data_IF_143995779818
#
_entry.id   IF_143995779818
#
_cell.length_a   1.000
_cell.length_b   1.000
_cell.length_c   1.000
_cell.angle_alpha   90.00
_cell.angle_beta   90.00
_cell.angle_gamma   90.00
#
_symmetry.space_group_name_H-M   'P 1'
#
loop_
_entity.id
_entity.type
_entity.pdbx_description
1 polymer ?
#
# COMPACT_ATOMS: atom_id res chain seq x y z
N UNK A 1 1.23 5.47 -16.28
CA UNK A 1 1.96 4.49 -16.74
C UNK A 1 0.72 3.64 -17.10
N UNK A 2 1.37 3.45 -18.80
CA UNK A 2 -0.01 2.54 -19.45
C UNK A 2 0.99 1.19 -19.61
N UNK A 3 -0.49 -0.19 -19.71
CA UNK A 3 0.31 -1.40 -19.48
C UNK A 3 -0.60 -1.72 -20.61
N UNK A 4 -0.09 -2.79 -21.42
CA UNK A 4 -0.83 -3.88 -22.44
C UNK A 4 -0.36 -5.06 -22.54
N UNK A 5 -0.67 -6.55 -23.09
CA UNK A 5 -0.71 -7.44 -23.10
C UNK A 5 -1.64 -8.19 -23.93
N UNK A 6 -1.02 -7.82 -25.29
CA UNK A 6 -1.60 -8.27 -26.49
C UNK A 6 -1.64 -9.83 -26.78
N UNK A 7 -1.50 -10.34 -26.09
CA UNK A 7 -1.15 -12.06 -25.79
C UNK A 7 -2.60 -12.41 -24.97
N UNK A 8 -3.22 -11.72 -24.27
CA UNK A 8 -4.14 -12.23 -23.22
C UNK A 8 -5.63 -11.60 -24.20
N UNK A 9 -6.01 -12.51 -24.02
CA UNK A 9 -7.54 -12.83 -24.67
C UNK A 9 -8.56 -12.67 -23.85
N UNK A 10 -8.75 -12.34 -22.55
CA UNK A 10 -9.74 -11.81 -21.98
C UNK A 10 -10.86 -10.82 -22.66
N UNK A 11 -11.61 -10.93 -22.77
CA UNK A 11 -12.94 -9.79 -23.19
C UNK A 11 -12.75 -8.66 -22.78
N UNK A 12 -12.81 -7.78 -23.64
CA UNK A 12 -12.46 -6.37 -23.39
C UNK A 12 -14.02 -5.75 -24.11
N UNK A 13 -14.48 -4.39 -23.39
CA UNK A 13 -14.95 -2.95 -23.87
C UNK A 13 -14.50 -2.60 -25.27
N UNK A 14 -13.81 -3.00 -25.53
CA UNK A 14 -13.61 -2.22 -26.92
C UNK A 14 -12.98 -3.62 -28.10
N UNK A 15 -13.24 -4.66 -27.90
CA UNK A 15 -12.51 -5.84 -29.18
C UNK A 15 -11.16 -5.80 -29.17
N UNK A 16 -10.18 -4.80 -28.47
CA UNK A 16 -9.16 -4.65 -28.78
C UNK A 16 -8.12 -5.57 -27.57
N UNK A 17 -7.04 -5.52 -27.63
CA UNK A 17 -6.28 -6.16 -26.19
C UNK A 17 -6.41 -5.75 -25.11
N UNK A 18 -6.31 -6.56 -23.73
CA UNK A 18 -6.15 -5.68 -22.78
C UNK A 18 -5.38 -4.45 -22.07
N UNK A 19 -5.57 -3.77 -21.97
CA UNK A 19 -4.94 -2.18 -21.20
C UNK A 19 -5.20 -1.78 -20.37
N UNK A 20 -4.37 -1.04 -19.46
CA UNK A 20 -4.48 -0.29 -18.16
C UNK A 20 -3.72 0.83 -18.10
N UNK A 21 -4.26 1.75 -17.48
CA UNK A 21 -3.98 2.83 -17.13
C UNK A 21 -3.67 3.31 -15.71
N UNK A 22 -2.47 3.20 -15.42
CA UNK A 22 -2.03 3.28 -13.49
C UNK A 22 -1.98 4.94 -13.47
N UNK A 23 -2.58 6.30 -13.15
CA UNK A 23 -2.30 7.28 -12.75
C UNK A 23 -1.82 7.65 -10.95
N UNK A 24 -0.60 7.94 -11.17
CA UNK A 24 0.17 8.20 -9.53
C UNK A 24 -0.02 9.44 -9.58
N UNK A 25 0.27 10.25 -7.91
CA UNK A 25 0.29 11.37 -7.66
C UNK A 25 1.48 11.13 -6.35
N UNK A 26 2.65 11.78 -6.36
CA UNK A 26 4.26 11.26 -5.61
C UNK A 26 3.81 9.88 -5.36
N UNK A 27 3.80 8.94 -6.42
CA UNK A 27 4.56 7.89 -6.60
C UNK A 27 3.23 6.86 -6.07
N UNK A 28 2.16 7.26 -5.56
CA UNK A 28 0.84 6.56 -5.22
C UNK A 28 -0.07 6.24 -6.55
N UNK A 29 -0.50 5.40 -6.46
CA UNK A 29 -1.57 4.79 -7.27
C UNK A 29 -3.06 5.92 -6.99
N UNK A 30 -3.70 6.17 -7.94
CA UNK A 30 -4.88 7.75 -7.62
C UNK A 30 -5.60 7.18 -8.41
N UNK A 31 -5.36 6.18 -9.28
CA UNK A 31 -6.66 5.82 -10.36
C UNK A 31 -6.08 4.55 -11.15
N UNK A 32 -7.16 4.11 -11.70
CA UNK A 32 -6.65 2.72 -12.25
C UNK A 32 -7.89 2.91 -13.91
N UNK A 33 -7.75 2.95 -15.22
CA UNK A 33 -8.43 2.56 -16.30
C UNK A 33 -8.03 1.27 -16.37
N UNK A 34 -9.38 0.23 -17.04
CA UNK A 34 -9.18 -0.86 -17.90
C UNK A 34 -10.16 -0.71 -18.46
N UNK A 35 -10.05 -1.61 -19.91
CA UNK A 35 -10.49 -1.95 -20.82
C UNK A 35 -11.41 -3.44 -20.56
N UNK A 36 -10.99 -4.35 -19.52
CA UNK A 36 -11.55 -5.52 -19.57
C UNK A 36 -12.47 -5.64 -18.80
N UNK A 37 -13.58 -6.28 -19.18
CA UNK A 37 -14.69 -6.44 -19.17
C UNK A 37 -15.18 -6.80 -17.89
N UNK A 38 -14.28 -8.06 -17.24
CA UNK A 38 -14.57 -8.09 -16.02
C UNK A 38 -14.60 -7.61 -15.03
N UNK A 39 -13.77 -6.52 -15.11
CA UNK A 39 -13.57 -5.28 -14.01
C UNK A 39 -14.00 -3.64 -14.43
N UNK A 40 -15.22 -3.97 -14.89
CA UNK A 40 -16.12 -2.75 -15.16
C UNK A 40 -16.83 -2.75 -13.66
N UNK A 41 -17.60 -1.87 -13.30
CA UNK A 41 -17.96 -1.63 -11.93
C UNK A 41 -18.98 -2.53 -11.23
N UNK A 42 -20.52 -2.27 -12.17
CA UNK A 42 -21.31 -3.50 -12.13
C UNK A 42 -20.74 -4.93 -12.03
N UNK A 43 -19.99 -5.14 -12.91
CA UNK A 43 -19.32 -6.41 -12.85
C UNK A 43 -18.59 -6.90 -11.73
N UNK A 44 -17.98 -5.86 -10.63
CA UNK A 44 -17.04 -5.94 -9.65
C UNK A 44 -17.86 -6.47 -8.63
N UNK A 45 -19.10 -5.57 -8.50
CA UNK A 45 -20.39 -5.53 -7.55
C UNK A 45 -20.97 -6.27 -7.69
N UNK A 46 -21.26 -7.28 -9.59
CA UNK A 46 -22.26 -8.34 -9.21
C UNK A 46 -21.60 -9.23 -9.19
N UNK A 47 -19.90 -9.42 -8.25
CA UNK A 47 -19.26 -10.52 -8.47
C UNK A 47 -19.16 -11.31 -6.97
N UNK A 48 -19.57 -9.72 -6.02
CA UNK A 48 -19.46 -9.39 -4.67
C UNK A 48 -20.79 -10.09 -4.29
N UNK A 49 -21.69 -9.90 -5.10
CA UNK A 49 -22.90 -9.92 -4.65
C UNK A 49 -23.68 -8.91 -4.05
N UNK A 50 -23.29 -7.32 -4.26
CA UNK A 50 -23.43 -6.53 -4.07
C UNK A 50 -25.16 -5.94 -4.64
N UNK A 51 -24.69 -6.22 -6.08
CA UNK A 51 -25.82 -6.23 -7.21
C UNK A 51 -26.49 -7.70 -7.46
N UNK A 52 -27.71 -7.90 -8.04
CA UNK A 52 -28.21 -8.73 -8.64
C UNK A 52 -27.52 -8.70 -10.10
N UNK A 53 -27.72 -9.76 -10.70
CA UNK A 53 -27.79 -9.77 -12.06
C UNK A 53 -28.69 -8.80 -13.04
N UNK A 54 -29.94 -8.88 -12.57
CA UNK A 54 -31.05 -8.06 -12.90
C UNK A 54 -30.87 -6.44 -12.64
N UNK A 55 -30.24 -6.10 -11.88
CA UNK A 55 -29.86 -4.60 -11.37
C UNK A 55 -28.81 -4.37 -12.22
N UNK A 56 -27.89 -5.44 -12.18
CA UNK A 56 -26.71 -4.73 -13.55
C UNK A 56 -27.21 -4.92 -14.85
N UNK A 57 -27.98 -5.53 -15.35
CA UNK A 57 -28.65 -5.44 -16.70
C UNK A 57 -29.50 -3.99 -16.90
N UNK A 58 -29.89 -3.72 -16.11
CA UNK A 58 -30.82 -2.39 -15.76
C UNK A 58 -29.81 -0.78 -15.68
N UNK A 59 -29.28 -1.57 -14.72
CA UNK A 59 -27.85 0.07 -14.62
C UNK A 59 -27.35 0.17 -16.28
N UNK A 60 -26.98 -1.27 -17.00
CA UNK A 60 -26.21 -0.81 -18.12
C UNK A 60 -27.44 -0.47 -19.48
N UNK A 61 -28.22 -0.41 -18.61
CA UNK A 61 -29.48 0.22 -19.92
C UNK A 61 -29.27 1.00 -19.65
N UNK A 62 -29.83 2.01 -18.62
CA UNK A 62 -29.71 3.38 -18.01
C UNK A 62 -28.24 4.18 -18.43
N UNK A 63 -26.69 3.50 -18.44
CA UNK A 63 -25.99 4.39 -18.51
C UNK A 63 -25.71 4.59 -20.56
N UNK A 64 -26.41 3.91 -21.04
CA UNK A 64 -26.61 3.52 -23.09
C UNK A 64 -27.70 4.50 -22.90
N UNK A 65 -28.72 5.08 -22.19
CA UNK A 65 -29.94 5.60 -22.46
C UNK A 65 -29.24 7.39 -22.51
N UNK A 66 -27.77 7.41 -21.59
CA UNK A 66 -27.64 8.10 -21.05
C UNK A 66 -27.63 8.93 -19.67
N UNK A 67 -28.56 8.15 -18.97
CA UNK A 67 -28.71 8.93 -17.68
C UNK A 67 -27.43 8.74 -16.46
N UNK A 68 -26.47 8.55 -17.05
CA UNK A 68 -25.20 9.19 -15.84
C UNK A 68 -24.40 8.44 -15.36
N UNK A 69 -23.54 8.45 -14.70
CA UNK A 69 -22.87 6.93 -14.66
C UNK A 69 -23.31 6.33 -14.08
N UNK A 70 -22.07 4.71 -13.87
CA UNK A 70 -23.37 3.09 -13.50
C UNK A 70 -23.53 3.85 -12.01
N UNK A 71 -22.51 3.82 -11.16
CA UNK A 71 -22.30 4.13 -9.44
C UNK A 71 -23.20 4.96 -9.51
N UNK A 72 -23.40 6.23 -9.76
CA UNK A 72 -24.80 7.01 -9.21
C UNK A 72 -26.33 6.86 -9.72
N UNK A 73 -26.26 5.64 -10.65
CA UNK A 73 -27.27 5.35 -11.39
C UNK A 73 -27.91 3.92 -10.15
N UNK A 74 -26.70 3.21 -9.79
CA UNK A 74 -27.27 2.13 -8.94
C UNK A 74 -27.61 2.75 -7.11
N UNK A 75 -27.08 4.14 -7.01
CA UNK A 75 -27.43 4.88 -5.94
C UNK A 75 -28.77 5.39 -5.97
N UNK A 76 -29.31 5.63 -7.29
CA UNK A 76 -30.57 6.50 -7.67
C UNK A 76 -31.49 5.69 -7.48
N UNK A 77 -31.41 4.25 -8.17
CA UNK A 77 -32.06 3.20 -7.85
C UNK A 77 -32.45 2.54 -6.83
N UNK A 78 -31.72 3.08 -5.63
CA UNK A 78 -31.70 2.38 -4.28
C UNK A 78 -31.23 1.28 -3.88
N UNK A 79 -30.63 0.71 -4.96
CA UNK A 79 -29.49 -0.91 -5.30
C UNK A 79 -28.05 -0.69 -4.22
N UNK A 80 -27.68 0.15 -4.40
CA UNK A 80 -26.39 0.80 -3.20
C UNK A 80 -26.54 2.42 -2.26
N UNK A 81 -25.99 2.40 -1.40
CA UNK A 81 -25.85 3.51 -1.04
C UNK A 81 -24.69 3.90 -1.13
N UNK A 82 -24.42 5.25 -0.79
CA UNK A 82 -23.13 6.25 -1.15
C UNK A 82 -21.50 5.04 -0.61
N UNK A 83 -22.18 4.97 0.41
CA UNK A 83 -20.51 4.06 0.91
C UNK A 83 -20.29 2.86 0.58
N UNK A 84 -21.25 2.04 0.08
CA UNK A 84 -21.30 0.78 -0.11
C UNK A 84 -20.84 1.02 -2.19
N UNK A 85 -21.14 1.96 -2.71
CA UNK A 85 -20.48 2.36 -3.75
C UNK A 85 -18.85 2.90 -3.74
N UNK A 86 -18.79 4.01 -2.39
CA UNK A 86 -17.30 3.99 -2.33
C UNK A 86 -16.06 2.23 -2.42
N UNK A 87 -16.86 1.55 -1.17
CA UNK A 87 -16.25 0.53 -1.14
C UNK A 87 -16.37 -0.55 -2.78
N UNK A 88 -17.40 -0.69 -3.04
CA UNK A 88 -16.96 -0.91 -4.56
C UNK A 88 -15.88 -0.59 -5.97
N UNK A 89 -16.22 0.96 -5.76
CA UNK A 89 -14.84 1.57 -5.92
C UNK A 89 -13.24 1.17 -5.85
N UNK A 90 -13.16 1.03 -4.25
CA UNK A 90 -11.89 0.96 -4.16
C UNK A 90 -11.76 -0.57 -4.28
N UNK A 91 -12.85 -1.49 -4.07
CA UNK A 91 -12.50 -3.24 -4.65
C UNK A 91 -11.95 -2.96 -6.04
N UNK A 92 -12.98 -1.98 -7.12
CA UNK A 92 -12.77 -2.24 -8.27
C UNK A 92 -11.15 -1.80 -8.82
N UNK A 93 -10.81 -0.88 -7.97
CA UNK A 93 -9.29 -0.02 -8.21
C UNK A 93 -8.53 -0.96 -7.96
N UNK A 94 -8.40 -2.17 -6.76
CA UNK A 94 -7.52 -3.16 -6.53
C UNK A 94 -7.82 -4.20 -7.64
N UNK A 95 -8.71 -4.46 -8.11
CA UNK A 95 -8.63 -5.42 -8.86
C UNK A 95 -8.11 -4.90 -10.03
N UNK A 96 -8.18 -3.93 -10.65
CA UNK A 96 -7.61 -3.01 -11.83
C UNK A 96 -6.09 -3.48 -11.41
N UNK A 97 -5.40 -2.96 -10.21
CA UNK A 97 -4.10 -2.63 -9.91
C UNK A 97 -3.04 -4.45 -9.75
N UNK A 98 -3.76 -5.06 -9.63
CA UNK A 98 -3.16 -5.75 -9.01
C UNK A 98 -3.46 -7.29 -10.15
N UNK A 99 -4.06 -6.87 -11.21
CA UNK A 99 -4.21 -7.69 -12.90
C UNK A 99 -2.77 -7.49 -13.15
N UNK A 100 -2.01 -6.88 -13.55
CA UNK A 100 -0.83 -6.51 -14.27
C UNK A 100 0.33 -8.01 -14.02
N UNK A 101 0.14 -8.33 -12.41
CA UNK A 101 1.04 -8.95 -11.51
C UNK A 101 0.65 -10.50 -11.75
N UNK A 102 -0.29 -10.57 -11.99
CA UNK A 102 -0.85 -12.03 -13.01
C UNK A 102 0.01 -12.31 -14.65
N UNK A 103 0.05 -11.36 -15.23
CA UNK A 103 0.72 -11.25 -16.51
C UNK A 103 1.78 -11.95 -16.65
N UNK A 104 1.59 -12.57 -18.07
CA UNK A 104 3.32 -13.71 -18.38
C UNK A 104 3.75 -12.65 -18.99
N UNK A 105 3.77 -12.04 -19.87
CA UNK A 105 4.13 -11.21 -20.70
C UNK A 105 3.11 -9.91 -21.01
N UNK A 106 4.02 -8.43 -21.11
CA UNK A 106 3.19 -7.21 -21.43
C UNK A 106 4.32 -6.33 -21.30
N UNK A 107 4.06 -5.23 -22.02
CA UNK A 107 4.56 -4.17 -22.27
C UNK A 107 4.25 -3.06 -21.37
N UNK A 108 5.05 -1.60 -20.66
CA UNK A 108 4.72 -0.98 -19.92
C UNK A 108 4.98 0.31 -20.56
N UNK A 109 4.54 1.72 -20.21
CA UNK A 109 5.06 2.90 -21.06
C UNK A 109 4.83 3.64 -19.53
N UNK A 110 5.99 5.03 -19.11
CA UNK A 110 5.65 6.09 -18.47
C UNK A 110 5.34 7.33 -19.57
N UNK A 111 4.28 7.86 -18.78
CA UNK A 111 4.02 9.29 -19.42
C UNK A 111 3.48 9.95 -18.82
N UNK A 112 4.46 11.53 -18.88
CA UNK A 112 4.63 12.43 -17.75
C UNK A 112 3.17 13.46 -17.80
N UNK A 113 2.83 13.07 -19.40
CA UNK A 113 2.21 14.86 -19.42
C UNK A 113 0.47 14.80 -18.89
N UNK A 114 0.29 14.17 -17.75
CA UNK A 114 -1.39 14.38 -17.91
C UNK A 114 -1.73 14.50 -16.26
N UNK A 115 -1.62 15.37 -15.68
CA UNK A 115 -2.21 15.51 -14.15
C UNK A 115 -2.97 13.88 -14.26
N UNK A 116 -3.14 13.57 -12.70
CA UNK A 116 -3.54 12.02 -12.70
C UNK A 116 -5.45 12.95 -12.40
N UNK A 117 -6.29 12.44 -13.18
CA UNK A 117 -7.71 13.15 -12.14
C UNK A 117 -8.22 12.58 -11.15
N UNK A 118 -8.94 13.01 -10.58
CA UNK A 118 -9.40 12.75 -9.03
C UNK A 118 -9.51 11.62 -8.88
N UNK A 119 -8.86 11.35 -7.55
CA UNK A 119 -8.70 10.09 -7.04
C UNK A 119 -10.61 9.33 -6.68
N UNK A 120 -11.09 8.19 -7.31
CA UNK A 120 -12.29 8.14 -7.53
C UNK A 120 -12.66 7.43 -6.24
N UNK A 121 -11.24 6.95 -5.51
CA UNK A 121 -11.05 6.16 -4.26
C UNK A 121 -10.04 6.01 -3.53
N UNK A 122 -9.67 5.81 -2.34
CA UNK A 122 -8.45 5.80 -1.36
C UNK A 122 -8.31 4.56 -1.66
N UNK A 123 -6.58 3.67 -2.46
CA UNK A 123 -6.31 2.51 -2.25
C UNK A 123 -6.45 1.89 -0.79
N UNK A 124 -5.93 2.90 0.00
CA UNK A 124 -5.48 2.89 1.50
C UNK A 124 -3.92 1.69 1.71
N UNK A 125 -3.23 1.37 0.22
CA UNK A 125 -1.58 0.81 0.58
C UNK A 125 -1.07 1.95 -0.26
N UNK A 126 0.30 1.54 0.88
CA UNK A 126 1.33 2.48 0.17
C UNK A 126 2.36 1.37 -0.86
N UNK A 127 3.06 1.88 -1.41
CA UNK A 127 4.23 1.13 -2.39
C UNK A 127 4.48 -0.15 -2.47
N UNK A 128 5.35 -0.26 -0.81
CA UNK A 128 5.69 -1.44 -0.42
C UNK A 128 4.82 -2.43 -0.47
N UNK A 129 3.50 -2.32 0.08
CA UNK A 129 2.16 -2.93 0.18
C UNK A 129 2.23 -3.33 -1.14
N UNK A 130 1.73 -2.44 -2.29
CA UNK A 130 1.28 -3.04 -3.39
C UNK A 130 2.02 -4.21 -4.17
N UNK A 131 3.61 -3.82 -3.74
CA UNK A 131 4.40 -5.30 -4.21
C UNK A 131 4.77 -5.84 -3.63
N UNK A 132 3.88 -5.66 -2.48
CA UNK A 132 4.39 -7.08 -1.88
C UNK A 132 2.98 -8.43 -1.90
N UNK A 133 1.98 -7.45 -1.80
CA UNK A 133 0.36 -7.76 -2.22
C UNK A 133 0.16 -8.63 -3.44
N UNK A 134 1.10 -7.90 -4.46
CA UNK A 134 0.70 -8.11 -5.65
C UNK A 134 1.35 -9.42 -6.05
N UNK A 135 2.73 -9.64 -5.58
CA UNK A 135 3.08 -10.55 -6.01
C UNK A 135 3.15 -11.99 -5.22
N UNK A 136 2.42 -11.64 -4.11
CA UNK A 136 1.75 -12.68 -2.93
C UNK A 136 0.40 -13.24 -3.53
N UNK A 137 -0.21 -12.68 -3.63
CA UNK A 137 -1.52 -13.23 -4.28
C UNK A 137 -1.64 -13.77 -6.46
N UNK A 138 -0.67 -12.26 -6.75
CA UNK A 138 -0.67 -12.80 -7.84
C UNK A 138 0.08 -13.14 -8.81
N UNK A 139 1.32 -14.13 -8.32
CA UNK A 139 2.61 -14.60 -9.00
C UNK A 139 2.95 -15.42 -8.29
N UNK A 140 2.40 -16.57 -8.74
CA UNK A 140 2.38 -18.29 -8.01
C UNK A 140 3.97 -18.56 -7.40
N UNK A 141 4.07 -19.29 -6.59
CA UNK A 141 5.76 -19.70 -6.31
C UNK A 141 6.61 -19.66 -6.76
N UNK A 142 6.41 -20.90 -8.22
CA UNK A 142 7.40 -21.65 -8.69
C UNK A 142 7.84 -20.39 -9.95
N UNK A 143 6.57 -19.32 -10.55
CA UNK A 143 7.39 -18.17 -10.99
C UNK A 143 8.08 -17.38 -10.63
N UNK A 144 7.97 -16.71 -9.20
CA UNK A 144 8.90 -16.64 -8.25
C UNK A 144 10.37 -17.22 -8.47
N UNK A 145 10.27 -18.71 -7.88
CA UNK A 145 11.29 -19.41 -7.92
C UNK A 145 12.48 -19.37 -9.32
N UNK A 146 11.58 -19.29 -10.44
CA UNK A 146 12.25 -19.59 -11.72
C UNK A 146 13.13 -17.80 -12.02
N UNK A 147 12.55 -16.63 -11.68
CA UNK A 147 13.16 -15.72 -11.70
C UNK A 147 13.75 -15.53 -10.56
N UNK A 148 13.99 -16.27 -9.70
CA UNK A 148 15.31 -16.13 -8.67
C UNK A 148 17.12 -17.24 -9.38
N UNK A 149 16.07 -18.17 -9.82
CA UNK A 149 17.15 -19.33 -9.83
C UNK A 149 18.42 -18.50 -9.91
N UNK A 150 18.80 -17.47 -11.09
CA UNK A 150 20.33 -17.04 -11.21
C UNK A 150 20.74 -16.54 -10.26
N UNK A 151 19.89 -16.02 -9.08
CA UNK A 151 20.45 -15.47 -7.90
C UNK A 151 20.86 -16.53 -6.72
N UNK A 152 20.54 -17.65 -6.92
CA UNK A 152 20.71 -18.66 -5.62
C UNK A 152 22.18 -18.47 -5.01
N UNK A 153 22.82 -18.53 -5.75
CA UNK A 153 24.28 -18.46 -4.88
C UNK A 153 24.74 -16.78 -4.69
N UNK A 154 24.13 -16.11 -4.81
CA UNK A 154 24.37 -14.53 -4.80
C UNK A 154 24.60 -14.29 -2.71
N UNK A 155 24.44 -13.56 -2.47
CA UNK A 155 24.53 -12.90 -1.14
C UNK A 155 23.35 -12.07 -1.29
N UNK A 156 22.28 -11.74 -0.07
CA UNK A 156 21.33 -11.24 0.02
C UNK A 156 21.52 -10.20 1.00
N UNK A 157 21.79 -9.09 0.86
CA UNK A 157 22.16 -7.42 1.05
C UNK A 157 21.21 -6.71 1.44
N UNK A 158 20.73 -6.41 2.18
CA UNK A 158 19.79 -5.44 2.92
C UNK A 158 20.09 -3.96 2.97
N UNK A 159 19.21 -2.82 2.51
CA UNK A 159 19.20 -1.53 2.55
C UNK A 159 18.70 -1.40 3.64
N UNK A 160 19.14 -1.28 5.27
CA UNK A 160 18.68 -0.74 6.26
C UNK A 160 17.48 0.31 6.65
N UNK A 161 17.71 1.36 5.27
CA UNK A 161 16.85 2.29 4.77
C UNK A 161 15.43 1.97 4.76
N UNK A 162 15.63 1.39 3.31
CA UNK A 162 14.46 0.51 3.04
C UNK A 162 13.94 -0.36 3.61
N UNK A 163 14.52 -1.18 4.04
CA UNK A 163 14.14 -2.03 4.79
C UNK A 163 13.15 -2.34 5.65
N UNK A 164 14.06 -0.80 6.79
CA UNK A 164 12.56 -0.32 7.96
C UNK A 164 11.79 0.46 7.35
N UNK A 165 11.25 0.73 5.87
CA UNK A 165 10.12 0.50 5.85
C UNK A 165 8.93 -0.36 5.48
N UNK A 166 9.81 -1.34 4.74
CA UNK A 166 8.75 -2.49 4.19
C UNK A 166 8.60 -3.54 5.18
N UNK A 167 9.54 -3.57 6.32
CA UNK A 167 9.08 -4.43 7.36
C UNK A 167 7.73 -3.71 7.91
N UNK A 168 7.31 -2.58 8.23
CA UNK A 168 6.14 -1.99 7.71
C UNK A 168 4.82 -2.16 7.31
N UNK A 169 4.85 -3.27 6.89
CA UNK A 169 3.40 -3.94 5.80
C UNK A 169 3.19 -5.41 6.55
N UNK A 170 1.93 -5.30 6.59
CA UNK A 170 1.24 -6.82 6.86
C UNK A 170 1.90 -7.93 6.29
N UNK A 171 3.18 -8.54 6.41
CA UNK A 171 3.79 -9.91 5.97
C UNK A 171 2.99 -11.07 6.55
N UNK A 172 2.92 -11.79 5.66
CA UNK A 172 2.23 -13.07 6.03
C UNK A 172 3.07 -13.89 6.98
N UNK A 173 2.74 -14.27 8.33
CA UNK A 173 3.11 -14.95 9.60
C UNK A 173 3.99 -15.90 8.69
N UNK A 174 4.21 -17.00 7.92
CA UNK A 174 4.69 -17.69 7.29
C UNK A 174 6.06 -17.45 6.62
N UNK A 175 5.98 -16.20 6.00
CA UNK A 175 7.15 -15.66 5.34
C UNK A 175 7.91 -14.61 6.70
N UNK A 176 7.01 -14.48 7.57
CA UNK A 176 7.94 -13.17 8.41
C UNK A 176 9.46 -13.73 9.00
N UNK A 177 9.34 -15.18 9.38
CA UNK A 177 10.91 -15.48 9.65
C UNK A 177 11.74 -15.13 9.34
N UNK A 178 11.61 -15.81 7.28
CA UNK A 178 12.68 -15.38 6.62
C UNK A 178 13.74 -14.21 6.74
N UNK A 179 13.10 -12.92 7.31
CA UNK A 179 14.07 -11.72 7.62
C UNK A 179 14.48 -11.75 8.19
N UNK A 180 14.70 -12.61 9.52
CA UNK A 180 16.04 -12.62 10.45
C UNK A 180 17.12 -13.23 9.88
N UNK A 181 17.41 -14.08 8.73
CA UNK A 181 18.03 -14.27 8.33
C UNK A 181 18.91 -13.50 6.60
N UNK A 182 18.41 -12.21 6.63
CA UNK A 182 18.95 -10.93 5.92
C UNK A 182 19.84 -10.19 6.46
N UNK A 183 20.91 -10.71 6.87
CA UNK A 183 21.67 -9.76 7.85
C UNK A 183 22.94 -9.54 6.42
N UNK A 184 23.41 -9.71 5.74
CA UNK A 184 23.88 -9.73 4.17
C UNK A 184 25.39 -10.77 4.20
N UNK A 185 24.92 -11.73 5.19
CA UNK A 185 26.13 -12.73 5.40
C UNK A 185 25.89 -14.13 4.24
N UNK A 186 24.41 -14.11 4.38
CA UNK A 186 23.80 -15.30 3.88
C UNK A 186 23.59 -15.48 2.01
N UNK A 187 23.45 -16.40 1.32
CA UNK A 187 23.04 -17.08 -0.08
C UNK A 187 21.38 -17.08 0.22
N UNK A 188 20.89 -16.56 -1.29
CA UNK A 188 19.69 -16.75 -1.37
C UNK A 188 18.47 -18.21 -1.43
N UNK A 189 19.69 -19.12 -1.59
CA UNK A 189 19.44 -20.43 -1.24
C UNK A 189 19.01 -20.79 0.06
N UNK A 190 20.47 -20.81 1.11
CA UNK A 190 20.49 -20.46 2.55
C UNK A 190 19.54 -20.36 3.11
N UNK A 191 19.22 -19.06 2.75
CA UNK A 191 18.03 -18.23 3.22
C UNK A 191 16.50 -18.76 3.02
N UNK A 192 16.02 -19.60 1.68
CA UNK A 192 14.93 -20.00 1.29
C UNK A 192 14.89 -21.68 2.26
N UNK A 193 16.27 -22.23 2.31
CA UNK A 193 16.01 -23.79 2.69
C UNK A 193 15.56 -23.11 4.37
N UNK A 194 16.32 -22.15 5.17
CA UNK A 194 16.30 -21.77 6.38
C UNK A 194 14.72 -21.57 6.57
N UNK A 195 13.83 -20.36 5.40
CA UNK A 195 12.75 -20.00 5.85
C UNK A 195 11.63 -20.86 5.62
N UNK A 196 11.96 -22.77 6.07
CA UNK A 196 10.80 -23.41 6.41
C UNK A 196 10.63 -24.53 5.16
N UNK A 197 9.99 -26.02 5.49
CA UNK A 197 9.51 -26.46 4.39
C UNK A 197 8.88 -26.25 3.23
N UNK A 198 8.41 -25.04 3.36
CA UNK A 198 7.53 -24.54 2.01
C UNK A 198 8.40 -23.11 1.65
N UNK A 199 9.74 -23.42 0.85
CA UNK A 199 10.02 -22.30 0.25
C UNK A 199 9.60 -21.40 -0.75
N UNK A 200 8.12 -21.46 -0.80
CA UNK A 200 7.35 -20.83 -1.43
C UNK A 200 7.05 -19.48 -1.13
N UNK A 201 6.50 -18.89 0.16
CA UNK A 201 6.00 -17.72 0.81
C UNK A 201 7.70 -16.87 1.20
N UNK A 202 8.48 -17.70 1.67
CA UNK A 202 9.91 -16.98 1.61
C UNK A 202 10.60 -16.08 0.45
N UNK A 203 10.52 -16.89 -1.24
CA UNK A 203 10.67 -16.49 -2.27
C UNK A 203 9.81 -15.32 -2.79
N UNK A 204 8.75 -15.51 -2.80
CA UNK A 204 7.60 -13.75 -2.43
C UNK A 204 8.26 -13.11 -1.69
N UNK A 205 8.59 -13.10 -0.63
CA UNK A 205 8.79 -12.32 0.53
C UNK A 205 10.24 -11.40 -0.14
N UNK A 206 11.50 -12.72 -0.20
CA UNK A 206 12.60 -11.93 -0.79
C UNK A 206 12.80 -11.06 -2.46
N UNK A 207 11.51 -11.60 -3.63
CA UNK A 207 11.74 -11.18 -4.70
C UNK A 207 10.36 -9.91 -4.14
N UNK A 208 10.12 -10.00 -3.77
CA UNK A 208 8.87 -8.24 -3.19
C UNK A 208 9.93 -7.43 -2.79
N UNK A 209 10.96 -7.57 -1.62
CA UNK A 209 11.99 -7.08 -1.17
C UNK A 209 13.19 -6.61 -2.77
N UNK A 210 13.54 -7.72 -3.39
CA UNK A 210 14.75 -7.43 -4.29
C UNK A 210 13.57 -6.53 -5.60
N UNK A 211 12.28 -6.20 -5.46
CA UNK A 211 11.97 -5.37 -6.90
C UNK A 211 11.74 -3.91 -6.18
N UNK A 212 11.58 -3.80 -4.29
CA UNK A 212 11.65 -2.49 -3.64
C UNK A 212 12.91 -1.84 -3.32
N UNK A 213 14.57 -2.53 -3.90
CA UNK A 213 15.16 -2.21 -3.91
C UNK A 213 15.39 -2.73 -1.97
N UNK A 214 14.52 -3.19 -1.41
CA UNK A 214 15.36 -3.49 0.38
C UNK A 214 16.27 -4.41 0.49
N UNK A 215 16.08 -5.04 -0.62
CA UNK A 215 17.76 -6.29 -0.78
C UNK A 215 18.47 -5.98 -2.24
N UNK A 216 19.54 -6.19 -2.11
CA UNK A 216 20.27 -6.80 -3.47
C UNK A 216 20.90 -7.87 -3.66
N UNK A 217 20.90 -8.77 -4.74
CA UNK A 217 22.32 -9.62 -5.02
C UNK A 217 23.31 -8.94 -4.85
N UNK A 218 24.32 -10.23 -3.89
CA UNK A 218 25.78 -9.39 -4.79
C UNK A 218 26.64 -10.96 -4.52
N UNK A 219 27.67 -11.16 -5.35
CA UNK A 219 28.72 -11.75 -5.22
C UNK A 219 29.60 -11.97 -4.29
N UNK A 220 29.49 -11.16 -3.47
CA UNK A 220 30.53 -10.85 -1.46
C UNK A 220 29.66 -11.08 -0.66
N UNK A 221 29.87 -11.45 0.45
CA UNK A 221 28.99 -11.06 1.73
C UNK A 221 29.18 -9.23 2.17
N UNK A 222 28.08 -8.79 2.52
CA UNK A 222 28.22 -7.59 2.93
C UNK A 222 27.80 -7.24 4.45
N UNK A 223 28.20 -7.68 5.36
CA UNK A 223 27.26 -8.28 6.50
C UNK A 223 26.90 -6.54 7.28
N UNK A 224 25.80 -6.22 7.28
CA UNK A 224 25.08 -5.56 7.26
C UNK A 224 25.13 -5.21 9.50
N UNK A 225 25.63 -4.71 9.35
CA UNK A 225 25.46 -4.68 11.12
C UNK A 225 24.09 -4.53 11.82
N UNK A 226 24.00 -5.37 12.85
CA UNK A 226 22.62 -5.25 13.37
C UNK A 226 23.15 -3.85 14.37
N UNK A 227 23.33 -3.14 14.30
CA UNK A 227 23.41 -1.37 14.61
C UNK A 227 21.91 -1.04 14.59
N UNK A 228 21.63 -1.02 15.67
CA UNK A 228 19.75 -0.61 15.82
C UNK A 228 19.01 0.20 14.92
N UNK A 229 18.70 0.30 14.09
CA UNK A 229 17.83 1.18 13.17
C UNK A 229 16.57 1.16 14.83
N UNK A 230 17.16 2.45 15.78
CA UNK A 230 15.74 2.72 16.82
C UNK A 230 14.79 2.99 15.64
N UNK A 231 13.73 1.32 16.35
CA UNK A 231 12.92 1.04 15.39
C UNK A 231 12.58 -0.25 16.37
N UNK A 232 12.56 -0.61 17.32
CA UNK A 232 11.98 -1.34 18.38
C UNK A 232 10.78 -1.13 18.14
N UNK A 233 9.86 -1.25 17.85
CA UNK A 233 8.57 -1.11 17.56
C UNK A 233 7.78 -2.11 18.93
N UNK A 234 6.72 -1.77 19.83
CA UNK A 234 6.39 -2.29 20.75
C UNK A 234 5.45 -3.54 20.54
N UNK A 235 4.67 -4.14 20.98
CA UNK A 235 3.79 -5.59 21.13
C UNK A 235 2.71 -4.75 21.67
N UNK A 236 1.80 -4.75 20.97
CA UNK A 236 -0.03 -4.79 21.45
C UNK A 236 -0.16 -3.29 22.40
N UNK A 237 0.14 -3.49 23.54
CA UNK A 237 -0.34 -2.60 24.56
C UNK A 237 0.41 -1.10 24.63
N UNK A 238 1.00 -0.85 23.16
CA UNK A 238 1.66 0.46 23.54
C UNK A 238 0.70 1.73 22.06
N UNK A 239 0.67 0.82 21.46
CA UNK A 239 -0.64 1.48 20.61
C UNK A 239 -1.89 2.01 21.13
N UNK A 240 -2.39 1.67 22.85
CA UNK A 240 -3.55 2.41 22.90
C UNK A 240 -3.09 3.35 24.02
N UNK A 241 -2.07 3.59 24.42
CA UNK A 241 -1.01 4.62 24.92
C UNK A 241 -1.04 5.71 24.36
N UNK A 242 -0.34 5.56 22.93
CA UNK A 242 -0.06 6.52 22.07
C UNK A 242 -1.43 6.99 21.54
N UNK A 243 -2.37 6.34 21.32
CA UNK A 243 -4.17 6.91 21.02
C UNK A 243 -4.35 7.41 22.33
N UNK A 244 -4.43 7.23 23.25
CA UNK A 244 -4.32 8.51 24.42
C UNK A 244 -3.48 9.71 24.25
N UNK A 245 -2.45 9.66 24.43
CA UNK A 245 -1.21 10.84 24.29
C UNK A 245 -1.53 11.60 23.67
N UNK A 246 -1.56 11.29 21.52
CA UNK A 246 -2.39 11.93 20.69
C UNK A 246 -3.27 12.90 20.74
N UNK A 247 -4.57 12.04 21.64
CA UNK A 247 -6.28 12.42 21.74
C UNK A 247 -5.87 13.85 22.85
N UNK A 248 -4.74 13.43 24.01
CA UNK A 248 -4.83 14.54 25.02
C UNK A 248 -3.94 15.84 24.32
N UNK A 249 -3.22 15.62 23.93
CA UNK A 249 -2.49 16.50 22.39
C UNK A 249 -3.28 16.96 21.86
N UNK A 250 -4.24 16.54 20.80
CA UNK A 250 -5.35 17.15 20.20
C UNK A 250 -5.86 17.97 20.75
N UNK A 251 -6.51 17.83 21.73
CA UNK A 251 -7.22 18.53 22.74
C UNK A 251 -6.74 19.62 23.23
N UNK A 252 -5.73 19.94 23.23
CA UNK A 252 -5.08 20.60 24.24
C UNK A 252 -4.53 21.91 23.09
N UNK A 253 -4.20 21.22 21.88
CA UNK A 253 -3.45 22.05 20.95
C UNK A 253 -4.67 22.68 20.19
N UNK A 254 -6.29 22.02 20.26
CA UNK A 254 -7.40 22.63 19.63
C UNK A 254 -7.77 23.81 20.77
N UNK A 255 -7.30 24.23 22.03
CA UNK A 255 -7.90 24.86 22.85
C UNK A 255 -6.74 26.10 23.29
N UNK A 256 -5.78 25.73 22.38
CA UNK A 256 -4.31 27.05 22.39
C UNK A 256 -3.70 26.66 23.64
N UNK A 257 -3.66 25.56 24.62
CA UNK A 257 -3.12 25.50 25.53
C UNK A 257 -1.80 24.68 25.47
N UNK A 258 -1.08 25.05 24.40
CA UNK A 258 0.21 24.94 24.20
C UNK A 258 1.29 24.53 25.63
N UNK A 259 1.20 25.11 26.41
CA UNK A 259 2.08 25.41 27.14
C UNK A 259 1.74 23.92 28.29
N UNK A 260 0.43 23.43 28.32
CA UNK A 260 0.02 22.44 28.59
C UNK A 260 0.15 21.69 28.19
N UNK A 261 0.04 21.31 26.50
CA UNK A 261 0.38 20.57 25.66
C UNK A 261 1.85 20.31 25.81
N UNK A 262 2.82 21.17 25.49
CA UNK A 262 4.71 20.70 25.64
C UNK A 262 4.98 20.59 27.05
N UNK A 263 4.01 21.04 28.26
CA UNK A 263 4.72 20.52 29.49
C UNK A 263 5.56 21.84 29.66
N UNK A 264 5.98 23.46 29.24
CA UNK A 264 6.85 24.11 29.10
C UNK A 264 6.38 25.20 30.16
N UNK A 265 6.98 26.07 30.90
CA UNK A 265 6.39 27.42 31.62
C UNK A 265 6.26 28.40 30.97
N UNK A 266 5.23 29.01 31.02
CA UNK A 266 4.41 30.11 30.54
C UNK A 266 5.75 31.22 30.68
N UNK A 267 6.01 31.61 29.24
CA UNK A 267 6.94 32.41 28.50
C UNK A 267 8.20 31.83 27.90
N UNK A 268 8.69 30.70 27.87
CA UNK A 268 9.73 30.41 27.20
C UNK A 268 9.46 29.95 26.07
N UNK A 269 9.48 30.99 24.99
CA UNK A 269 9.50 30.30 23.66
C UNK A 269 10.33 29.69 22.90
N UNK A 270 11.61 29.47 23.43
CA UNK A 270 12.42 28.33 23.09
C UNK A 270 12.22 27.30 23.30
N UNK A 271 11.79 26.90 24.51
CA UNK A 271 11.42 25.58 24.71
C UNK A 271 9.93 25.11 24.26
N UNK A 272 9.14 25.96 23.71
CA UNK A 272 8.23 25.72 23.09
C UNK A 272 8.53 25.09 21.66
N UNK A 273 9.35 25.83 20.94
CA UNK A 273 9.88 24.93 19.61
C UNK A 273 10.45 24.16 19.67
N UNK A 274 11.39 24.27 20.81
CA UNK A 274 12.11 22.66 21.09
C UNK A 274 11.49 21.61 21.07
N UNK A 275 10.27 21.49 21.89
CA UNK A 275 8.97 20.57 22.58
C UNK A 275 8.29 19.96 21.43
N UNK A 276 7.74 21.34 20.30
CA UNK A 276 6.93 20.68 19.41
C UNK A 276 7.78 20.44 18.60
N UNK A 277 9.08 20.88 18.19
CA UNK A 277 10.12 19.88 17.09
C UNK A 277 10.61 18.50 17.36
N UNK A 278 10.84 17.96 18.97
CA UNK A 278 10.74 16.81 19.20
C UNK A 278 9.11 15.90 19.09
N UNK A 279 8.30 16.99 19.48
CA UNK A 279 6.67 15.81 19.18
C UNK A 279 6.84 15.74 17.59
N UNK A 280 6.69 16.32 17.08
CA UNK A 280 7.09 16.38 15.29
C UNK A 280 7.82 14.92 14.80
N UNK A 281 9.15 14.65 15.52
CA UNK A 281 10.13 13.86 15.00
C UNK A 281 9.64 13.27 15.72
N UNK A 282 8.89 12.88 16.46
CA UNK A 282 8.68 11.57 17.36
C UNK A 282 7.45 11.00 17.08
N UNK A 283 5.98 11.72 16.22
CA UNK A 283 4.79 11.24 15.69
C UNK A 283 5.06 10.90 14.04
N UNK A 284 6.24 12.11 13.66
CA UNK A 284 6.01 11.70 11.97
C UNK A 284 6.25 10.43 11.66
N UNK A 285 6.42 9.73 12.18
CA UNK A 285 6.99 8.28 11.58
C UNK A 285 5.42 7.12 11.81
N UNK A 286 4.59 8.23 12.68
CA UNK A 286 3.20 7.41 13.05
C UNK A 286 2.12 7.83 12.25
N UNK A 287 2.43 8.86 11.41
CA UNK A 287 1.75 9.81 9.81
C UNK A 287 1.81 8.77 8.99
N UNK A 288 3.10 7.96 8.47
CA UNK A 288 4.06 7.92 7.77
C UNK A 288 3.48 6.21 7.82
N UNK A 289 3.50 5.26 8.79
CA UNK A 289 3.33 3.81 9.09
C UNK A 289 1.79 3.08 8.44
N UNK A 290 1.84 2.20 7.66
CA UNK A 290 1.03 1.12 7.41
C UNK A 290 0.25 0.33 8.86
N UNK A 291 1.17 0.21 10.14
CA UNK A 291 1.04 -0.94 10.31
C UNK A 291 -0.29 -0.47 11.71
N UNK A 292 -0.50 1.16 12.11
CA UNK A 292 -0.58 1.72 13.18
C UNK A 292 -2.34 2.08 12.68
N UNK A 293 -2.93 1.73 13.53
CA UNK A 293 -4.71 1.89 13.41
C UNK A 293 -4.95 3.03 12.44
N UNK A 294 -5.62 2.89 11.74
CA UNK A 294 -6.47 4.09 10.76
C UNK A 294 -6.51 5.67 11.84
N UNK A 295 -7.32 5.14 12.69
CA UNK A 295 -7.43 6.54 13.66
C UNK A 295 -6.28 7.24 14.73
N UNK A 296 -5.36 6.30 15.09
CA UNK A 296 -4.11 6.87 15.80
C UNK A 296 -3.10 7.65 14.56
N UNK A 297 -3.14 7.19 13.11
CA UNK A 297 -2.69 8.25 12.45
C UNK A 297 -3.08 9.15 11.95
N UNK A 298 -4.44 9.16 12.14
CA UNK A 298 -5.31 10.31 11.66
C UNK A 298 -4.87 11.02 12.76
N UNK A 299 -5.15 11.07 14.16
CA UNK A 299 -4.94 12.02 15.44
C UNK A 299 -3.30 12.26 15.44
N UNK A 300 -2.39 11.55 14.73
CA UNK A 300 -1.03 11.71 14.92
C UNK A 300 -0.72 12.62 13.64
N UNK A 301 -1.33 12.52 12.49
CA UNK A 301 -1.38 13.45 11.47
C UNK A 301 -1.86 15.27 11.73
N UNK A 302 -3.21 15.25 12.73
CA UNK A 302 -3.87 16.05 13.18
C UNK A 302 -3.37 17.30 14.54
N UNK A 303 -2.16 16.28 15.24
CA UNK A 303 -1.12 16.54 15.93
C UNK A 303 -0.19 17.58 15.39
N UNK A 304 0.85 16.97 14.57
CA UNK A 304 1.57 17.17 13.51
C UNK A 304 1.41 18.79 12.79
N UNK A 305 0.48 18.66 12.14
CA UNK A 305 -0.30 19.78 11.67
C UNK A 305 -0.24 20.64 12.13
N UNK A 306 -1.16 20.99 13.64
CA UNK A 306 -1.42 21.91 14.43
C UNK A 306 -0.30 22.86 15.33
N UNK A 307 0.65 21.58 15.58
CA UNK A 307 2.16 22.05 15.70
C UNK A 307 2.72 22.98 14.63
N UNK A 308 2.89 22.96 13.40
CA UNK A 308 3.25 23.65 12.40
C UNK A 308 2.05 25.04 12.42
N UNK A 309 0.71 25.14 12.23
CA UNK A 309 0.35 26.58 12.56
C UNK A 309 0.57 27.36 13.97
N UNK A 310 0.59 26.88 14.94
CA UNK A 310 0.56 27.37 16.23
C UNK A 310 2.28 28.13 16.24
N UNK A 311 3.24 28.11 15.64
CA UNK A 311 4.06 29.24 15.18
C UNK A 311 4.03 30.77 15.02
#
# INVERSE_FOLDING_TARGET
MTLSADQDKRKTTTGASPKKVVHFRAGVPVAVHSNLVQECLGQVLARSGMISGAELEESIQAVRRGEGAQGEILVRMGVLTPDELEEGLADQLRIKLFDPFAWFVGEYRFVSSQDPPDATAPLGMGLYEIVYQGVVHRLPPKRVAARLQGDFDHYVVPDPKVMGRFVRIPINPEAKGTLAFVDGTRRLREILDLGGPKSGPAAQLLYSLFCVEAVRFRVHPEPVGTSGGEGRMPMGGQTDEIRKELTDLRNLLRREEYEKAFGVRAGNAVDVRRVADQLRHRFRPITETGVVPREVRQLAFEVCARIVHGE
#
